data_IF_058471918456
#
_entry.id   IF_058471918456
#
_cell.length_a   1.000
_cell.length_b   1.000
_cell.length_c   1.000
_cell.angle_alpha   90.00
_cell.angle_beta   90.00
_cell.angle_gamma   90.00
#
_symmetry.space_group_name_H-M   'P 1'
#
loop_
_entity.id
_entity.type
_entity.pdbx_description
1 polymer ?
#
# COMPACT_ATOMS: atom_id res chain seq x y z
N UNK A 1 44.82 52.13 70.84
CA UNK A 1 45.33 51.26 69.85
C UNK A 1 44.44 52.17 68.78
N UNK A 2 44.22 53.52 67.92
CA UNK A 2 43.76 53.89 67.18
C UNK A 2 44.42 54.15 65.62
N UNK A 3 45.57 53.83 65.63
CA UNK A 3 46.44 54.70 64.56
C UNK A 3 46.73 53.43 63.42
N UNK A 4 46.22 52.48 63.76
CA UNK A 4 46.61 51.22 62.44
C UNK A 4 45.02 50.99 61.53
N UNK A 5 43.81 51.56 62.03
CA UNK A 5 42.59 51.40 60.95
C UNK A 5 42.08 52.63 60.42
N UNK A 6 42.90 53.71 60.97
CA UNK A 6 42.71 54.95 60.01
C UNK A 6 43.72 54.43 58.30
N UNK A 7 44.82 54.10 58.94
CA UNK A 7 45.94 54.05 57.66
C UNK A 7 44.93 52.84 56.82
N UNK A 8 44.64 51.66 57.42
CA UNK A 8 43.94 51.09 56.28
C UNK A 8 42.66 51.81 55.35
N UNK A 9 42.21 52.47 55.37
CA UNK A 9 40.33 53.15 55.52
C UNK A 9 41.07 53.95 54.20
N UNK A 10 42.36 54.57 54.48
CA UNK A 10 42.64 55.74 53.38
C UNK A 10 43.77 55.24 52.34
N UNK A 11 44.61 54.04 52.90
CA UNK A 11 45.34 53.01 51.71
C UNK A 11 43.86 52.17 51.00
N UNK A 12 42.66 52.01 51.25
CA UNK A 12 41.60 51.52 50.23
C UNK A 12 40.78 52.26 49.28
N UNK A 13 40.96 53.50 50.27
CA UNK A 13 40.28 54.86 49.37
C UNK A 13 41.06 55.21 48.56
N UNK A 14 42.61 55.32 48.63
CA UNK A 14 43.59 55.19 47.72
C UNK A 14 43.41 54.20 45.98
N UNK A 15 43.45 53.11 46.69
CA UNK A 15 43.76 52.20 45.42
C UNK A 15 42.32 51.92 45.54
N UNK A 16 41.33 52.47 45.11
CA UNK A 16 39.58 52.79 44.65
C UNK A 16 39.84 53.87 43.89
N UNK A 17 40.17 54.73 44.22
CA UNK A 17 40.14 55.93 43.34
C UNK A 17 41.34 56.22 42.41
N UNK A 18 42.42 55.29 42.66
CA UNK A 18 43.38 55.11 41.19
C UNK A 18 42.84 53.68 40.53
N UNK A 19 42.31 53.06 40.90
CA UNK A 19 41.58 52.05 39.92
C UNK A 19 40.74 52.45 39.13
N UNK A 20 39.85 53.58 39.74
CA UNK A 20 38.78 54.24 38.74
C UNK A 20 39.93 54.89 37.72
N UNK A 21 40.52 56.18 38.61
CA UNK A 21 41.22 57.04 37.45
C UNK A 21 41.81 56.14 36.16
N UNK A 22 42.26 54.90 36.63
CA UNK A 22 43.07 54.02 35.45
C UNK A 22 42.42 53.64 34.37
N UNK A 23 41.38 53.11 35.23
CA UNK A 23 39.70 52.87 34.47
C UNK A 23 39.59 53.88 33.39
N UNK A 24 39.29 54.62 33.93
CA UNK A 24 38.43 56.05 33.09
C UNK A 24 39.41 56.82 31.73
N UNK A 25 41.05 56.24 32.40
CA UNK A 25 41.90 57.03 31.22
C UNK A 25 41.99 55.92 30.04
N UNK A 26 41.72 54.30 30.30
CA UNK A 26 41.66 53.69 29.16
C UNK A 26 40.78 53.23 28.42
N UNK A 27 39.34 53.63 29.35
CA UNK A 27 37.96 53.66 28.66
C UNK A 27 37.68 55.09 28.22
N UNK A 28 38.01 55.88 28.45
CA UNK A 28 37.28 57.32 28.04
C UNK A 28 38.15 57.14 26.78
N UNK A 29 39.18 56.80 25.93
CA UNK A 29 39.48 57.22 24.52
C UNK A 29 38.75 56.00 23.95
N UNK A 30 38.57 55.09 24.31
CA UNK A 30 37.22 54.05 23.82
C UNK A 30 35.88 54.73 23.76
N UNK A 31 35.43 55.51 24.42
CA UNK A 31 34.35 55.87 24.58
C UNK A 31 34.36 57.12 23.43
N UNK A 32 35.27 57.91 23.67
CA UNK A 32 35.17 59.14 22.62
C UNK A 32 35.25 59.11 20.95
N UNK A 33 35.38 57.81 21.25
CA UNK A 33 35.55 57.22 19.35
C UNK A 33 34.57 57.48 18.82
N UNK A 34 34.24 57.79 17.72
CA UNK A 34 33.19 57.89 17.04
C UNK A 34 32.90 56.71 16.81
N UNK A 35 33.64 55.53 16.42
CA UNK A 35 33.58 54.02 16.05
C UNK A 35 32.43 53.22 16.97
N UNK A 36 33.14 53.31 18.36
CA UNK A 36 32.17 52.97 19.41
C UNK A 36 31.26 53.36 19.63
N UNK A 37 30.76 54.59 19.87
CA UNK A 37 29.49 55.01 19.33
C UNK A 37 28.56 54.28 18.26
N UNK A 38 28.88 54.66 17.17
CA UNK A 38 28.19 53.65 16.50
C UNK A 38 28.15 52.04 16.30
N UNK A 39 29.04 51.65 16.96
CA UNK A 39 29.02 50.11 17.30
C UNK A 39 27.63 49.75 18.77
N UNK A 40 27.81 50.67 19.57
CA UNK A 40 26.55 50.93 20.35
C UNK A 40 25.00 51.25 19.81
N UNK A 41 25.44 51.71 18.83
CA UNK A 41 23.81 52.21 18.58
C UNK A 41 23.11 51.39 17.46
N UNK A 42 24.12 50.46 16.95
CA UNK A 42 24.15 49.08 16.12
C UNK A 42 23.62 48.15 17.16
N UNK A 43 24.10 47.89 17.83
CA UNK A 43 23.67 46.71 18.91
C UNK A 43 22.36 47.19 19.54
N UNK A 44 21.92 48.42 20.14
CA UNK A 44 20.86 48.64 20.38
C UNK A 44 20.09 48.59 19.22
N UNK A 45 20.50 49.00 17.76
CA UNK A 45 18.95 48.93 16.91
C UNK A 45 19.32 47.37 16.77
N UNK A 46 20.04 46.47 16.53
CA UNK A 46 19.91 45.10 16.34
C UNK A 46 19.28 44.57 17.29
N UNK A 47 18.94 44.97 18.89
CA UNK A 47 18.41 44.56 20.21
C UNK A 47 16.37 44.69 19.85
N UNK A 48 16.94 46.13 19.58
CA UNK A 48 15.54 46.69 19.40
C UNK A 48 14.51 45.67 18.47
N UNK A 49 15.26 45.73 16.90
CA UNK A 49 15.07 44.90 15.93
C UNK A 49 14.48 43.26 16.22
N UNK A 50 15.40 42.75 17.33
CA UNK A 50 15.14 41.36 17.52
C UNK A 50 13.56 41.42 17.93
N UNK A 51 13.57 42.14 19.26
CA UNK A 51 12.54 42.28 20.15
C UNK A 51 11.10 42.87 19.38
N UNK A 52 10.85 43.35 18.64
CA UNK A 52 9.75 43.93 17.31
C UNK A 52 9.69 42.60 16.95
N UNK A 53 10.70 41.68 15.87
CA UNK A 53 10.21 40.79 14.97
C UNK A 53 10.01 39.43 16.31
N UNK A 54 10.03 39.20 17.49
CA UNK A 54 9.80 38.36 18.40
C UNK A 54 8.39 38.86 18.64
N UNK A 55 8.04 39.56 19.08
CA UNK A 55 6.95 40.42 18.91
C UNK A 55 5.53 40.24 18.30
N UNK A 56 6.03 40.49 16.77
CA UNK A 56 5.05 40.37 15.81
C UNK A 56 5.20 38.93 15.68
N UNK A 57 6.05 38.21 15.55
CA UNK A 57 5.48 36.46 15.55
C UNK A 57 5.54 35.99 16.38
N UNK A 58 5.54 36.69 17.79
CA UNK A 58 4.43 35.74 19.20
C UNK A 58 3.40 35.01 19.10
N UNK A 59 2.57 35.76 18.32
CA UNK A 59 1.42 35.01 18.01
C UNK A 59 1.52 33.49 16.73
N UNK A 60 2.26 33.75 16.14
CA UNK A 60 2.84 32.21 15.67
C UNK A 60 3.49 31.55 16.51
N UNK A 61 4.71 31.49 17.11
CA UNK A 61 5.07 30.84 17.65
C UNK A 61 4.30 30.58 19.18
N UNK A 62 3.49 31.12 19.76
CA UNK A 62 2.76 30.69 20.98
C UNK A 62 1.44 29.94 19.82
N UNK A 63 1.40 29.59 18.58
CA UNK A 63 0.92 28.91 18.24
C UNK A 63 -0.65 29.42 18.40
N UNK A 64 -1.07 30.53 18.56
CA UNK A 64 -2.75 30.88 18.77
C UNK A 64 -3.31 30.71 17.89
N UNK A 65 -2.69 30.85 16.68
CA UNK A 65 -3.34 30.30 15.77
C UNK A 65 -3.55 28.99 13.96
N UNK A 66 -2.85 28.32 15.50
CA UNK A 66 -2.74 27.06 14.77
C UNK A 66 -4.40 26.33 15.07
N UNK A 67 -4.86 26.47 14.16
CA UNK A 67 -6.02 25.20 13.92
C UNK A 67 -5.49 23.61 14.24
N UNK A 68 -6.00 23.54 15.41
CA UNK A 68 -5.93 21.37 15.63
C UNK A 68 -6.13 20.77 14.09
N UNK A 69 -4.58 20.73 13.55
CA UNK A 69 -4.59 20.18 12.64
C UNK A 69 -4.86 18.37 12.66
N UNK A 70 -5.66 18.20 13.27
CA UNK A 70 -5.70 16.84 13.54
C UNK A 70 -5.99 15.69 12.36
N UNK A 71 -4.56 15.45 12.57
CA UNK A 71 -4.32 14.17 10.73
C UNK A 71 -5.73 13.07 11.12
N UNK A 72 -6.45 12.53 12.17
CA UNK A 72 -7.45 11.96 11.93
C UNK A 72 -8.52 12.20 11.20
N UNK A 73 -8.79 13.95 11.25
CA UNK A 73 -9.53 14.55 10.65
C UNK A 73 -9.36 14.80 8.59
N UNK A 74 -8.14 14.86 8.79
CA UNK A 74 -7.93 15.18 7.47
C UNK A 74 -6.98 13.43 6.61
N UNK A 75 -7.21 12.51 7.12
CA UNK A 75 -7.08 11.10 6.89
C UNK A 75 -8.23 10.90 6.96
N UNK A 76 -9.20 10.91 6.63
CA UNK A 76 -10.52 9.85 6.17
C UNK A 76 -10.23 8.86 5.63
N UNK A 77 -9.31 7.85 7.28
CA UNK A 77 -9.19 6.67 7.02
C UNK A 77 -10.53 5.52 7.06
N UNK A 78 -11.64 5.66 5.75
CA UNK A 78 -12.39 4.58 5.48
C UNK A 78 -11.65 3.37 6.18
N UNK A 79 -11.92 2.48 6.47
CA UNK A 79 -11.97 1.13 6.90
C UNK A 79 -11.59 0.58 5.13
N UNK A 80 -10.98 0.01 4.80
CA UNK A 80 -11.04 -0.79 3.37
C UNK A 80 -11.90 -1.82 3.81
N UNK A 81 -12.96 -1.69 2.76
CA UNK A 81 -14.12 -2.92 2.29
C UNK A 81 -13.96 -4.28 2.27
N UNK A 82 -14.60 -4.97 1.87
CA UNK A 82 -14.10 -6.33 1.31
C UNK A 82 -15.18 -6.24 0.01
N UNK A 83 -14.62 -6.73 -1.11
CA UNK A 83 -15.24 -6.15 -2.24
C UNK A 83 -15.58 -7.47 -3.07
N UNK A 84 -16.48 -8.14 -3.24
CA UNK A 84 -17.25 -8.94 -4.03
C UNK A 84 -17.87 -8.78 -5.29
N UNK A 85 -17.13 -9.08 -6.47
CA UNK A 85 -18.34 -8.65 -7.81
C UNK A 85 -17.92 -9.48 -8.76
N UNK A 86 -19.21 -9.80 -9.21
CA UNK A 86 -19.21 -11.24 -10.14
C UNK A 86 -19.73 -10.40 -11.77
N UNK A 87 -19.55 -10.86 -12.78
CA UNK A 87 -20.35 -10.74 -14.02
C UNK A 87 -21.96 -10.30 -14.36
N UNK A 88 -22.74 -10.83 -13.11
CA UNK A 88 -24.01 -10.13 -12.88
C UNK A 88 -24.18 -8.71 -12.05
N UNK A 89 -23.15 -8.62 -11.71
CA UNK A 89 -22.92 -6.43 -10.55
C UNK A 89 -22.49 -5.95 -12.33
N UNK A 90 -22.44 -6.48 -13.60
CA UNK A 90 -21.70 -5.45 -14.49
C UNK A 90 -22.84 -4.49 -15.04
N UNK A 91 -22.67 -2.93 -15.28
CA UNK A 91 -23.86 -2.55 -16.04
C UNK A 91 -23.29 -3.52 -17.64
N UNK A 92 -24.68 -3.42 -17.80
CA UNK A 92 -25.33 -3.86 -19.33
C UNK A 92 -25.20 -2.73 -20.61
N UNK A 93 -24.02 -2.46 -20.93
CA UNK A 93 -23.70 -1.50 -21.75
C UNK A 93 -24.77 -1.87 -23.40
N UNK A 94 -25.07 -0.58 -24.12
CA UNK A 94 -25.54 -0.99 -25.80
C UNK A 94 -24.44 -2.37 -26.40
N UNK A 95 -25.47 -3.00 -27.21
CA UNK A 95 -24.56 -4.23 -27.84
C UNK A 95 -23.71 -5.04 -26.98
N UNK A 96 -24.86 -5.70 -25.80
CA UNK A 96 -24.51 -6.80 -25.24
C UNK A 96 -22.90 -6.58 -24.85
N UNK A 97 -22.16 -5.81 -24.17
CA UNK A 97 -20.78 -5.38 -23.29
C UNK A 97 -21.32 -4.60 -22.15
N UNK A 98 -20.49 -5.45 -20.97
CA UNK A 98 -20.25 -5.77 -19.79
C UNK A 98 -18.87 -5.11 -19.73
N UNK A 99 -18.99 -3.87 -18.60
CA UNK A 99 -18.09 -3.24 -18.25
C UNK A 99 -17.78 -2.55 -17.00
N UNK A 100 -16.59 -2.45 -16.92
CA UNK A 100 -16.69 -2.38 -15.09
C UNK A 100 -15.10 -1.38 -15.61
N UNK A 101 -15.11 -0.20 -14.39
CA UNK A 101 -13.77 0.68 -14.65
C UNK A 101 -14.26 1.01 -13.11
N UNK A 102 -12.68 0.15 -12.34
CA UNK A 102 -12.26 1.06 -11.20
C UNK A 102 -11.37 1.58 -11.37
N UNK A 103 -10.67 2.71 -10.30
CA UNK A 103 -9.65 2.98 -10.54
C UNK A 103 -8.23 2.47 -10.93
N UNK A 104 -8.10 1.31 -10.44
CA UNK A 104 -7.04 0.53 -10.90
C UNK A 104 -6.78 -0.52 -11.88
N UNK A 105 -8.06 -1.08 -11.87
CA UNK A 105 -8.36 -2.12 -12.89
C UNK A 105 -9.59 -1.65 -13.92
N UNK A 106 -9.69 -2.57 -14.94
CA UNK A 106 -10.81 -2.20 -15.54
C UNK A 106 -11.28 -3.70 -16.52
N UNK A 107 -12.71 -4.32 -16.30
CA UNK A 107 -12.74 -5.24 -16.77
C UNK A 107 -13.97 -5.11 -18.40
N UNK A 108 -13.85 -5.69 -19.38
CA UNK A 108 -14.70 -5.75 -20.49
C UNK A 108 -14.62 -6.79 -20.99
N UNK A 109 -16.16 -7.23 -21.64
CA UNK A 109 -16.67 -8.57 -21.73
C UNK A 109 -17.75 -7.99 -22.92
N UNK A 110 -17.42 -9.01 -24.59
CA UNK A 110 -18.72 -8.65 -25.22
C UNK A 110 -19.17 -10.05 -26.12
N UNK A 111 -19.99 -10.11 -26.08
CA UNK A 111 -21.05 -11.61 -26.19
C UNK A 111 -20.39 -11.48 -27.91
N UNK A 112 -20.02 -10.42 -28.31
CA UNK A 112 -19.88 -10.50 -30.26
C UNK A 112 -21.02 -11.26 -31.04
N UNK A 113 -20.69 -11.87 -31.43
CA UNK A 113 -21.40 -12.97 -32.64
C UNK A 113 -22.33 -13.79 -32.42
N UNK A 114 -21.61 -14.42 -30.98
CA UNK A 114 -22.31 -15.37 -30.14
C UNK A 114 -23.73 -15.33 -29.89
N UNK A 115 -24.85 -16.48 -29.84
CA UNK A 115 -25.89 -16.47 -29.81
C UNK A 115 -26.44 -15.68 -28.20
N UNK A 116 -25.39 -16.05 -27.17
CA UNK A 116 -25.34 -16.06 -26.12
C UNK A 116 -24.01 -15.74 -24.88
N UNK A 117 -23.71 -15.51 -24.13
CA UNK A 117 -22.84 -14.79 -23.42
C UNK A 117 -22.25 -15.83 -22.61
N UNK A 118 -21.12 -16.99 -22.36
CA UNK A 118 -21.14 -17.86 -21.78
C UNK A 118 -19.84 -17.78 -20.57
N UNK A 119 -18.50 -15.97 -21.15
CA UNK A 119 -17.61 -15.92 -20.62
C UNK A 119 -18.39 -15.66 -19.31
N UNK A 120 -17.42 -15.74 -18.02
CA UNK A 120 -17.98 -15.14 -17.06
C UNK A 120 -16.34 -14.95 -15.72
N UNK A 121 -17.15 -13.23 -15.11
CA UNK A 121 -15.99 -13.17 -14.16
C UNK A 121 -16.14 -13.00 -13.06
N UNK A 122 -15.05 -12.76 -12.07
CA UNK A 122 -15.55 -12.72 -10.55
C UNK A 122 -14.25 -11.60 -10.27
N UNK A 123 -14.36 -10.86 -9.22
CA UNK A 123 -13.31 -10.12 -8.67
C UNK A 123 -13.57 -10.24 -7.30
N UNK A 124 -12.37 -10.44 -6.30
CA UNK A 124 -13.18 -10.03 -5.05
C UNK A 124 -11.34 -10.09 -4.00
N UNK A 125 -11.84 -8.43 -3.11
CA UNK A 125 -10.38 -7.89 -2.49
C UNK A 125 -11.29 -7.76 -1.42
N UNK A 126 -10.09 -8.95 -0.37
CA UNK A 126 -9.93 -8.88 1.12
C UNK A 126 -8.83 -8.30 1.43
N UNK A 127 -8.82 -6.88 1.93
CA UNK A 127 -8.15 -5.95 2.54
C UNK A 127 -7.86 -5.99 3.96
N UNK A 128 -8.76 -7.00 5.03
CA UNK A 128 -8.31 -7.38 5.95
C UNK A 128 -7.51 -8.61 6.11
N UNK A 129 -7.58 -9.58 5.57
CA UNK A 129 -6.92 -10.70 4.93
C UNK A 129 -5.63 -10.61 3.86
N UNK A 130 -4.77 -10.69 4.45
CA UNK A 130 -3.30 -10.76 3.40
C UNK A 130 -3.53 -9.55 2.45
N UNK A 131 -4.01 -8.40 2.86
CA UNK A 131 -4.75 -7.70 1.66
C UNK A 131 -4.56 -8.55 -0.09
N UNK A 132 -5.60 -9.88 -0.26
CA UNK A 132 -6.03 -10.39 -0.89
C UNK A 132 -7.14 -10.38 -2.27
N UNK A 133 -6.09 -10.23 -3.37
CA UNK A 133 -7.09 -9.92 -3.97
C UNK A 133 -6.96 -11.16 -5.42
N UNK A 134 -8.17 -11.10 -6.14
CA UNK A 134 -8.31 -12.41 -6.78
C UNK A 134 -9.57 -12.19 -8.09
N UNK A 135 -8.96 -12.11 -9.49
CA UNK A 135 -9.04 -11.86 -10.36
C UNK A 135 -9.23 -12.79 -11.11
N UNK A 136 -10.77 -13.87 -11.50
CA UNK A 136 -11.01 -14.48 -12.51
C UNK A 136 -11.43 -14.47 -13.29
N UNK A 137 -11.04 -14.97 -14.65
CA UNK A 137 -12.12 -15.39 -15.96
C UNK A 137 -12.55 -16.62 -16.33
N UNK A 138 -13.53 -17.16 -16.73
CA UNK A 138 -13.77 -18.24 -17.20
C UNK A 138 -14.70 -18.30 -18.64
N UNK A 139 -13.96 -19.24 -19.24
CA UNK A 139 -14.86 -19.18 -20.41
C UNK A 139 -15.52 -20.61 -20.94
N UNK A 140 -16.85 -20.19 -21.29
CA UNK A 140 -17.63 -21.50 -21.07
C UNK A 140 -18.00 -22.27 -22.04
N UNK A 141 -18.01 -23.38 -21.93
CA UNK A 141 -18.56 -24.07 -23.40
C UNK A 141 -19.60 -25.03 -23.10
N UNK A 142 -20.18 -25.00 -24.35
CA UNK A 142 -21.49 -26.20 -24.29
C UNK A 142 -22.61 -25.81 -23.45
N UNK A 143 -22.75 -24.64 -22.65
CA UNK A 143 -23.70 -23.90 -21.96
C UNK A 143 -22.88 -23.46 -20.55
N UNK A 144 -23.16 -22.40 -20.45
CA UNK A 144 -23.18 -21.06 -19.31
C UNK A 144 -23.36 -21.88 -17.71
N UNK A 145 -23.14 -23.17 -17.87
CA UNK A 145 -23.60 -23.51 -16.21
C UNK A 145 -22.47 -23.76 -15.38
N UNK A 146 -21.30 -24.03 -15.62
CA UNK A 146 -20.39 -24.86 -15.10
C UNK A 146 -19.41 -23.16 -14.91
N UNK A 147 -19.14 -22.24 -15.94
CA UNK A 147 -18.43 -20.91 -15.80
C UNK A 147 -19.70 -20.24 -14.54
N UNK A 148 -20.69 -20.22 -14.63
CA UNK A 148 -21.69 -19.34 -13.48
C UNK A 148 -21.28 -20.00 -12.35
N UNK A 149 -21.34 -21.31 -12.35
CA UNK A 149 -20.65 -21.62 -10.85
C UNK A 149 -19.50 -21.57 -10.06
N UNK A 150 -18.68 -21.63 -11.54
CA UNK A 150 -17.24 -20.80 -10.78
C UNK A 150 -17.33 -19.27 -10.63
N UNK A 151 -17.79 -18.51 -11.20
CA UNK A 151 -18.15 -17.28 -10.78
C UNK A 151 -18.80 -16.90 -9.41
N UNK A 152 -19.71 -18.28 -8.53
CA UNK A 152 -20.19 -18.02 -7.49
C UNK A 152 -19.20 -18.46 -6.27
N UNK A 153 -18.58 -19.49 -6.83
CA UNK A 153 -18.06 -20.50 -5.96
C UNK A 153 -16.59 -20.61 -5.76
N UNK A 154 -15.86 -20.21 -6.65
CA UNK A 154 -14.06 -20.25 -6.84
C UNK A 154 -13.55 -19.48 -6.03
N UNK A 155 -13.62 -17.91 -6.15
CA UNK A 155 -12.68 -17.09 -5.49
C UNK A 155 -12.71 -17.37 -3.87
N UNK A 156 -13.98 -17.77 -3.56
CA UNK A 156 -14.57 -18.01 -2.45
C UNK A 156 -14.14 -19.28 -1.44
N UNK A 157 -13.89 -20.41 -2.19
CA UNK A 157 -13.44 -21.39 -1.89
C UNK A 157 -11.77 -21.19 -1.71
N UNK A 158 -11.09 -20.71 -3.01
CA UNK A 158 -9.85 -20.29 -2.74
C UNK A 158 -9.46 -19.77 -2.02
N UNK A 159 -10.00 -18.08 -1.64
CA UNK A 159 -10.19 -17.47 -0.36
C UNK A 159 -10.22 -18.58 1.26
N UNK A 160 -10.74 -19.19 1.33
CA UNK A 160 -10.90 -20.02 1.85
C UNK A 160 -9.94 -21.00 2.47
N UNK A 161 -8.95 -21.32 1.51
CA UNK A 161 -8.56 -22.01 1.70
C UNK A 161 -7.15 -21.91 1.68
N UNK A 162 -6.53 -20.68 1.68
CA UNK A 162 -5.58 -19.87 1.37
C UNK A 162 -5.93 -19.12 2.94
N UNK A 163 -6.69 -18.74 3.55
CA UNK A 163 -6.35 -18.46 4.96
C UNK A 163 -6.32 -19.49 5.79
N UNK A 164 -7.04 -20.60 5.53
CA UNK A 164 -7.75 -21.81 6.64
C UNK A 164 -6.90 -22.94 6.83
N UNK A 165 -6.48 -23.39 5.43
CA UNK A 165 -6.37 -24.48 4.99
C UNK A 165 -5.01 -24.95 4.93
N UNK A 166 -4.03 -23.83 4.87
CA UNK A 166 -2.86 -23.95 5.13
C UNK A 166 -1.93 -24.33 6.87
N UNK A 167 -1.83 -25.27 6.96
CA UNK A 167 -1.26 -24.84 8.68
C UNK A 167 0.19 -24.59 8.74
N UNK A 168 -0.21 -23.50 9.88
CA UNK A 168 0.64 -22.88 10.25
C UNK A 168 2.15 -24.11 10.92
N UNK A 169 2.23 -24.81 10.93
CA UNK A 169 3.22 -25.64 11.59
C UNK A 169 4.05 -26.02 10.68
N UNK A 170 3.74 -26.06 9.15
CA UNK A 170 4.28 -26.48 7.98
C UNK A 170 5.60 -24.80 7.74
N UNK A 171 5.08 -23.66 8.38
CA UNK A 171 5.89 -22.91 8.33
C UNK A 171 7.51 -22.43 9.49
N UNK A 172 7.29 -23.41 10.07
CA UNK A 172 8.50 -23.52 10.78
C UNK A 172 9.45 -24.32 10.58
N UNK A 173 9.65 -24.77 9.41
CA UNK A 173 11.03 -25.79 8.93
C UNK A 173 11.83 -24.95 8.06
N UNK A 174 12.98 -24.08 8.47
CA UNK A 174 13.95 -23.97 7.18
C UNK A 174 14.27 -24.33 5.88
N UNK A 175 13.50 -23.50 5.02
CA UNK A 175 13.67 -23.57 3.33
C UNK A 175 12.80 -22.04 2.96
N UNK A 176 13.38 -21.31 2.43
CA UNK A 176 12.70 -20.56 1.88
C UNK A 176 11.56 -20.58 0.56
N UNK A 177 11.97 -22.07 0.45
CA UNK A 177 11.25 -21.99 -0.81
C UNK A 177 9.40 -23.40 -0.82
N UNK A 178 9.49 -23.67 1.07
CA UNK A 178 8.39 -24.37 1.53
C UNK A 178 7.06 -23.77 0.98
N UNK A 179 7.20 -22.25 1.75
CA UNK A 179 5.95 -21.71 1.92
C UNK A 179 5.16 -21.59 0.73
N UNK A 180 5.76 -21.52 -1.01
CA UNK A 180 4.95 -21.76 -1.83
C UNK A 180 4.61 -22.60 -2.82
N UNK A 181 5.27 -23.88 -2.29
CA UNK A 181 5.12 -25.42 -2.71
C UNK A 181 3.62 -25.82 -1.78
N UNK A 182 3.53 -24.94 -0.51
CA UNK A 182 2.36 -25.54 -0.15
C UNK A 182 0.91 -24.45 -0.02
N UNK A 183 1.30 -23.18 -0.82
CA UNK A 183 0.19 -22.81 -1.49
C UNK A 183 -0.38 -23.17 -2.74
N UNK A 184 0.53 -23.95 -3.28
CA UNK A 184 0.29 -24.20 -4.69
C UNK A 184 -0.50 -25.52 -4.49
N UNK A 185 -0.07 -26.29 -3.54
CA UNK A 185 -0.58 -27.61 -3.27
C UNK A 185 -2.23 -27.47 -2.92
N UNK A 186 -2.39 -26.59 -2.22
CA UNK A 186 -3.42 -26.28 -1.64
C UNK A 186 -4.55 -25.53 -2.53
N UNK A 187 -3.91 -24.73 -3.37
CA UNK A 187 -4.57 -24.57 -4.62
C UNK A 187 -5.11 -25.70 -5.27
N UNK A 188 -4.13 -26.39 -6.38
CA UNK A 188 -4.31 -27.45 -7.22
C UNK A 188 -5.55 -28.41 -6.40
N UNK A 189 -5.29 -28.47 -4.88
CA UNK A 189 -6.23 -29.31 -4.33
C UNK A 189 -7.65 -29.09 -4.39
N UNK A 190 -7.73 -27.74 -4.04
CA UNK A 190 -9.30 -27.00 -4.06
C UNK A 190 -10.05 -27.12 -5.55
N UNK A 191 -8.84 -26.86 -6.76
CA UNK A 191 -9.48 -26.67 -8.42
C UNK A 191 -10.21 -28.31 -8.44
N UNK A 192 -9.07 -29.18 -7.71
CA UNK A 192 -9.66 -30.76 -7.92
C UNK A 192 -10.80 -30.72 -7.19
N UNK A 193 -11.17 -30.41 -5.98
CA UNK A 193 -12.34 -30.49 -4.93
C UNK A 193 -13.28 -30.08 -5.80
N UNK A 194 -13.17 -28.87 -6.47
CA UNK A 194 -14.30 -27.70 -7.14
C UNK A 194 -14.76 -28.82 -8.46
N UNK A 195 -13.77 -29.52 -9.09
CA UNK A 195 -14.51 -29.86 -10.16
C UNK A 195 -15.11 -31.02 -9.69
N UNK A 196 -14.50 -31.77 -8.87
CA UNK A 196 -15.12 -33.18 -7.85
C UNK A 196 -17.19 -32.48 -7.85
N UNK A 197 -16.93 -31.75 -7.41
CA UNK A 197 -18.26 -30.74 -6.68
C UNK A 197 -19.29 -30.62 -7.60
N UNK A 198 -18.43 -29.78 -8.93
CA UNK A 198 -18.96 -29.74 -10.59
C UNK A 198 -19.48 -30.93 -10.73
N UNK A 199 -18.84 -32.21 -11.12
CA UNK A 199 -18.80 -33.81 -11.46
C UNK A 199 -20.60 -34.26 -10.65
N UNK A 200 -20.65 -33.95 -9.49
CA UNK A 200 -21.84 -34.37 -8.54
C UNK A 200 -23.52 -33.67 -8.58
N UNK A 201 -22.97 -32.34 -9.42
CA UNK A 201 -24.26 -31.07 -10.04
C UNK A 201 -25.30 -32.21 -10.64
N UNK A 202 -26.08 -31.56 -11.28
CA UNK A 202 -27.13 -32.44 -12.35
C UNK A 202 -26.25 -32.84 -12.83
N UNK A 203 -26.39 -34.09 -14.05
CA UNK A 203 -25.63 -34.57 -14.82
C UNK A 203 -26.35 -34.05 -16.02
N UNK A 204 -27.55 -33.49 -16.35
CA UNK A 204 -28.37 -33.28 -17.41
C UNK A 204 -27.18 -31.78 -17.41
N UNK A 205 -27.13 -31.04 -16.71
CA UNK A 205 -26.12 -29.48 -17.08
C UNK A 205 -24.83 -29.66 -17.12
N UNK A 206 -23.92 -30.56 -16.06
CA UNK A 206 -22.61 -30.84 -16.23
C UNK A 206 -21.97 -31.61 -17.17
N UNK A 207 -22.71 -32.92 -18.13
CA UNK A 207 -22.10 -33.85 -18.74
C UNK A 207 -21.47 -33.25 -20.01
N UNK A 208 -21.90 -32.19 -20.66
CA UNK A 208 -21.51 -31.60 -21.74
C UNK A 208 -21.51 -30.41 -21.91
N UNK A 209 -21.26 -29.31 -20.61
CA UNK A 209 -20.47 -27.89 -19.86
C UNK A 209 -19.41 -28.45 -19.42
N UNK A 210 -18.93 -27.19 -19.57
CA UNK A 210 -17.38 -26.57 -19.33
C UNK A 210 -16.83 -25.66 -19.50
N UNK A 211 -15.93 -25.10 -18.88
CA UNK A 211 -15.06 -23.91 -18.56
C UNK A 211 -13.68 -23.85 -18.07
N UNK A 212 -13.07 -23.25 -18.87
CA UNK A 212 -11.63 -22.77 -18.72
C UNK A 212 -11.51 -22.02 -17.09
N UNK A 213 -10.46 -22.05 -16.84
CA UNK A 213 -10.30 -21.17 -15.28
C UNK A 213 -8.96 -20.25 -15.67
N UNK A 214 -8.75 -18.65 -15.85
CA UNK A 214 -7.63 -18.23 -15.50
C UNK A 214 -8.00 -17.73 -14.30
N UNK A 215 -6.87 -17.74 -13.34
CA UNK A 215 -6.90 -16.41 -12.20
C UNK A 215 -6.21 -15.81 -11.53
N UNK A 216 -5.81 -14.55 -11.09
CA UNK A 216 -4.81 -13.68 -10.66
C UNK A 216 -4.85 -13.66 -9.36
N UNK A 217 -4.04 -14.38 -8.41
CA UNK A 217 -4.33 -14.01 -6.88
C UNK A 217 -2.87 -13.09 -6.64
N UNK A 218 -3.26 -12.25 -5.78
CA UNK A 218 -2.31 -11.28 -5.59
C UNK A 218 -2.28 -11.01 -4.06
N UNK A 219 -1.61 -11.10 -3.50
CA UNK A 219 -1.59 -11.19 -1.71
C UNK A 219 -0.04 -10.62 -1.46
N UNK A 220 -0.83 -9.89 -0.43
CA UNK A 220 0.38 -8.80 0.00
C UNK A 220 1.23 -7.70 -0.40
N UNK A 221 0.34 -7.17 -1.73
CA UNK A 221 0.96 -6.51 -3.13
C UNK A 221 2.16 -7.15 -3.67
N UNK A 222 2.41 -8.19 -3.26
CA UNK A 222 4.09 -8.83 -3.79
C UNK A 222 3.49 -10.20 -4.29
N UNK A 223 2.80 -10.85 -3.76
CA UNK A 223 2.92 -12.58 -4.34
C UNK A 223 1.49 -12.62 -4.91
N UNK A 224 2.09 -12.74 -6.80
CA UNK A 224 1.22 -12.78 -7.81
C UNK A 224 1.42 -14.52 -7.80
N UNK A 225 0.05 -15.14 -8.04
CA UNK A 225 -0.34 -16.74 -8.12
C UNK A 225 -1.44 -16.52 -9.17
N UNK A 226 -0.77 -17.04 -10.26
CA UNK A 226 -1.40 -17.19 -11.29
C UNK A 226 -1.73 -19.09 -11.41
N UNK A 227 -3.60 -18.88 -11.20
CA UNK A 227 -4.08 -20.44 -12.51
C UNK A 227 -4.52 -20.53 -13.12
N UNK A 228 -4.21 -21.48 -13.96
CA UNK A 228 -4.38 -21.87 -15.69
C UNK A 228 -4.72 -23.53 -15.87
N UNK A 229 -6.14 -23.03 -15.91
CA UNK A 229 -6.67 -24.14 -16.37
C UNK A 229 -7.23 -24.01 -17.76
N UNK A 230 -7.00 -24.88 -18.84
CA UNK A 230 -8.11 -24.16 -20.55
C UNK A 230 -6.37 -23.72 -20.99
N UNK A 231 -7.07 -22.99 -22.14
CA UNK A 231 -6.61 -22.16 -23.09
C UNK A 231 -6.83 -20.47 -23.20
N UNK A 232 -7.34 -20.05 -21.79
CA UNK A 232 -7.56 -18.68 -21.73
C UNK A 232 -6.21 -18.60 -21.28
N UNK A 233 -5.42 -17.39 -20.67
CA UNK A 233 -4.36 -16.48 -20.73
C UNK A 233 -4.45 -15.85 -20.11
N UNK A 234 -2.60 -15.69 -18.96
CA UNK A 234 -2.77 -14.30 -18.50
C UNK A 234 -1.26 -14.02 -18.88
N UNK A 235 -1.11 -12.44 -19.09
CA UNK A 235 -0.08 -12.07 -19.27
C UNK A 235 0.42 -10.36 -18.55
N UNK A 236 1.52 -10.34 -18.17
CA UNK A 236 1.65 -9.48 -17.17
C UNK A 236 2.81 -8.44 -18.10
N UNK A 237 2.72 -7.37 -17.25
CA UNK A 237 4.04 -6.37 -18.29
C UNK A 237 4.87 -6.06 -17.08
N UNK A 238 6.47 -5.65 -17.29
CA UNK A 238 7.27 -5.47 -16.64
C UNK A 238 7.24 -4.42 -16.65
N UNK A 239 8.20 -3.68 -15.61
CA UNK A 239 8.37 -2.03 -14.90
C UNK A 239 9.19 -1.62 -16.55
N UNK A 240 9.54 -2.46 -17.47
CA UNK A 240 10.35 -1.37 -18.78
C UNK A 240 9.00 -1.74 -19.83
N UNK A 241 8.01 -2.03 -19.31
CA UNK A 241 6.94 -2.23 -20.27
C UNK A 241 6.82 -3.16 -21.39
N UNK A 242 7.45 -4.34 -20.97
CA UNK A 242 7.93 -5.95 -21.63
C UNK A 242 6.75 -6.81 -21.26
N UNK A 243 5.80 -7.39 -22.38
CA UNK A 243 4.99 -8.50 -22.29
C UNK A 243 6.28 -9.66 -21.73
N UNK A 244 5.13 -10.07 -20.85
CA UNK A 244 5.49 -11.26 -20.21
C UNK A 244 4.84 -12.56 -19.71
N UNK A 245 4.96 -13.29 -20.72
CA UNK A 245 3.70 -14.63 -20.05
C UNK A 245 3.42 -14.99 -18.73
N UNK A 246 2.45 -15.64 -18.49
CA UNK A 246 2.28 -15.23 -16.81
C UNK A 246 1.68 -17.06 -16.95
N UNK A 247 0.93 -17.44 -17.97
CA UNK A 247 0.17 -19.13 -18.31
C UNK A 247 0.52 -19.55 -19.39
N UNK A 248 0.75 -20.79 -19.49
CA UNK A 248 1.07 -21.81 -20.58
C UNK A 248 -0.39 -22.72 -21.03
N UNK A 249 -1.43 -22.27 -22.53
CA UNK A 249 -2.42 -22.72 -22.96
C UNK A 249 -2.34 -24.25 -22.58
N UNK A 250 -3.07 -24.72 -22.44
CA UNK A 250 -3.42 -26.22 -22.48
C UNK A 250 -4.31 -26.70 -23.79
N UNK A 251 -3.04 -27.13 -24.49
CA UNK A 251 -3.67 -27.60 -25.76
C UNK A 251 -3.69 -28.85 -25.83
N UNK A 252 -4.51 -29.77 -26.66
CA UNK A 252 -4.67 -31.36 -26.74
C UNK A 252 -3.12 -31.74 -27.69
N UNK A 253 -2.62 -30.88 -28.47
CA UNK A 253 -1.31 -31.43 -29.10
C UNK A 253 0.06 -31.13 -28.52
N UNK A 254 -0.13 -30.62 -27.13
CA UNK A 254 0.84 -30.51 -26.30
C UNK A 254 1.55 -32.05 -25.93
N UNK A 255 2.43 -32.67 -26.45
CA UNK A 255 2.53 -33.46 -26.17
C UNK A 255 2.98 -34.01 -24.88
N UNK A 256 3.07 -33.63 -23.46
CA UNK A 256 3.41 -33.28 -22.46
C UNK A 256 2.06 -33.45 -21.51
N UNK A 257 1.00 -33.02 -22.15
CA UNK A 257 -0.27 -33.47 -21.89
C UNK A 257 -1.37 -34.68 -22.24
N UNK A 258 -0.40 -34.68 -23.47
CA UNK A 258 -1.01 -36.00 -24.37
C UNK A 258 -1.23 -37.29 -23.78
N UNK A 259 -0.47 -37.61 -23.04
CA UNK A 259 -0.09 -38.87 -22.61
C UNK A 259 -1.03 -38.59 -21.01
N UNK A 260 -1.49 -38.17 -20.60
CA UNK A 260 -2.10 -38.22 -19.55
C UNK A 260 -3.46 -38.53 -19.60
N UNK A 261 -4.04 -37.93 -21.29
CA UNK A 261 -5.19 -38.77 -21.54
C UNK A 261 -5.18 -40.01 -21.69
N UNK A 262 -4.68 -40.55 -21.83
CA UNK A 262 -4.64 -42.28 -22.29
C UNK A 262 -4.45 -43.37 -21.20
N UNK A 263 -3.86 -42.72 -19.43
CA UNK A 263 -3.84 -43.56 -18.33
C UNK A 263 -5.94 -43.62 -17.84
N UNK A 264 -6.47 -43.12 -18.09
CA UNK A 264 -8.07 -43.14 -17.35
C UNK A 264 -8.71 -43.50 -17.93
#
# INVERSE_FOLDING_TARGET
>A
MPSILSHLTAASGALTTFITIKFWQIISPIIIRYETALAILLIIFMYAYVQCLVKYHQPLMKAQKLIQYDMMRSLHFEKPQFIQMGFKDLDIGKDQCWHLKHKCFAYCANQGQREYMEDRMHYMHDPANNNLSIFSIFDGHGGKFVSEYLEEHFSRNIRHRILFGIPSRRLSFSKANEPFQAVKEAIVKEVHKIDDEIGRLNPRKTSFTGSTLISAILEHNRFLTVVNVGDSRAVGCDHRGKAVVLSKDHKPSDVSLFWNLRLN
#
